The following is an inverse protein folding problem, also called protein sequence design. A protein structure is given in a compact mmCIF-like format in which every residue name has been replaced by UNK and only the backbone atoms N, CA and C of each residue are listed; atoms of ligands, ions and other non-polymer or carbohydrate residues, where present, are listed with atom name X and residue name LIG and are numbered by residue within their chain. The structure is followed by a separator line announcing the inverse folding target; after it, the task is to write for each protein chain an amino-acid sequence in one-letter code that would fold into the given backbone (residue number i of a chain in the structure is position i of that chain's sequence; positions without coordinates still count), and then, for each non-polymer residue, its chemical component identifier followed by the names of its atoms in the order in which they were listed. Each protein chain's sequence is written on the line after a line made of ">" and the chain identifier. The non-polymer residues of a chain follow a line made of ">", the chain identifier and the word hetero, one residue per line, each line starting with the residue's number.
data_IF_957155654616
#
_entry.id   IF_957155654616
#
_cell.length_a   1.000
_cell.length_b   1.000
_cell.length_c   1.000
_cell.angle_alpha   90.00
_cell.angle_beta   90.00
_cell.angle_gamma   90.00
#
_symmetry.space_group_name_H-M   'P 1'
#
loop_
_entity.id
_entity.type
_entity.pdbx_description
1 polymer ?
#
# COMPACT_ATOMS: atom_id res chain seq x y z
N UNK A 1 -9.90 9.63 -7.39
CA UNK A 1 -10.88 9.84 -5.81
C UNK A 1 -10.11 9.65 -4.58
N UNK A 2 -9.55 8.78 -4.35
CA UNK A 2 -8.86 8.31 -3.06
C UNK A 2 -7.89 9.72 -2.45
N UNK A 3 -7.24 9.86 -3.33
CA UNK A 3 -5.71 11.23 -3.57
C UNK A 3 -6.61 12.29 -3.37
N UNK A 4 -7.67 12.84 -4.36
CA UNK A 4 -8.22 13.89 -4.14
C UNK A 4 -9.07 14.37 -2.95
N UNK A 5 -9.71 13.31 -2.14
CA UNK A 5 -10.67 13.45 -1.08
C UNK A 5 -9.52 13.72 0.38
N UNK A 6 -8.58 13.59 0.26
CA UNK A 6 -7.39 13.39 1.80
C UNK A 6 -7.34 14.93 1.72
N UNK A 7 -7.81 15.25 3.04
CA UNK A 7 -7.45 16.55 3.35
C UNK A 7 -6.11 16.99 4.32
N UNK A 8 -5.07 16.16 4.12
CA UNK A 8 -3.83 15.96 4.77
C UNK A 8 -3.09 15.61 3.60
N UNK A 9 -3.25 15.46 2.37
CA UNK A 9 -2.07 15.24 1.38
C UNK A 9 -1.65 13.20 1.81
N UNK A 10 -1.81 12.78 2.67
CA UNK A 10 -1.57 11.39 3.48
C UNK A 10 -1.28 10.41 1.88
N UNK A 11 -2.49 10.54 1.18
CA UNK A 11 -2.42 9.14 0.04
C UNK A 11 -1.73 10.28 -1.38
N UNK A 12 -0.78 9.70 -1.51
CA UNK A 12 -0.24 10.14 -3.13
C UNK A 12 0.83 9.34 -4.00
N UNK A 13 1.13 9.99 -5.23
CA UNK A 13 1.40 8.84 -5.62
C UNK A 13 2.91 9.08 -6.44
N UNK A 14 3.43 8.41 -6.18
CA UNK A 14 5.28 7.60 -6.05
C UNK A 14 6.02 8.48 -7.47
N UNK A 15 6.56 9.57 -7.58
CA UNK A 15 6.90 10.08 -9.04
C UNK A 15 8.19 8.99 -9.44
N UNK A 16 9.08 8.15 -8.89
CA UNK A 16 9.83 7.27 -9.57
C UNK A 16 8.59 5.98 -10.05
N UNK A 17 8.21 5.43 -9.56
CA UNK A 17 7.34 3.86 -9.57
C UNK A 17 5.87 4.55 -9.90
N UNK A 18 5.60 5.20 -9.70
CA UNK A 18 3.78 5.67 -10.09
C UNK A 18 3.06 5.11 -9.08
N UNK A 19 3.30 4.09 -7.71
CA UNK A 19 2.53 3.70 -7.21
C UNK A 19 2.09 4.52 -6.06
N UNK A 20 0.21 4.24 -5.61
CA UNK A 20 0.08 5.23 -4.99
C UNK A 20 0.38 5.06 -3.34
N UNK A 21 0.78 5.74 -2.73
CA UNK A 21 1.28 5.05 -1.15
C UNK A 21 0.51 5.92 -0.28
N UNK A 22 0.36 5.38 0.80
CA UNK A 22 -0.42 6.29 2.15
C UNK A 22 0.81 6.49 3.08
N UNK A 23 1.42 7.51 3.28
CA UNK A 23 1.85 7.76 4.70
C UNK A 23 1.13 7.96 5.95
N UNK A 24 1.66 7.37 6.86
CA UNK A 24 0.93 7.22 7.86
C UNK A 24 1.41 8.68 9.03
N UNK A 25 2.62 9.11 8.78
CA UNK A 25 2.46 10.38 9.80
C UNK A 25 1.62 11.25 9.41
N UNK A 26 1.41 11.82 7.94
CA UNK A 26 0.31 12.33 7.78
C UNK A 26 -1.27 11.73 8.04
N UNK A 27 -1.30 10.14 7.66
CA UNK A 27 -2.80 9.98 7.85
C UNK A 27 -4.25 10.42 9.08
N UNK A 28 -4.36 10.57 9.24
CA UNK A 28 -5.16 11.40 10.67
C UNK A 28 -6.51 9.86 10.66
N UNK A 29 -7.05 9.53 10.04
CA UNK A 29 -7.98 8.15 10.11
C UNK A 29 -9.75 8.69 9.88
N UNK A 30 -9.20 9.87 9.04
CA UNK A 30 -10.43 10.25 8.61
C UNK A 30 -11.19 9.57 7.79
N UNK A 31 -11.60 8.36 6.93
CA UNK A 31 -11.68 6.84 6.50
C UNK A 31 -12.13 7.30 4.93
N UNK A 32 -12.06 9.06 4.72
CA UNK A 32 -12.61 9.55 3.46
C UNK A 32 -12.41 8.61 1.93
N UNK A 33 -10.64 8.41 2.32
CA UNK A 33 -10.19 7.95 1.12
C UNK A 33 -11.14 6.32 1.16
N UNK A 34 -11.78 5.18 2.29
CA UNK A 34 -11.57 4.34 2.31
C UNK A 34 -13.38 4.24 1.53
N UNK A 35 -14.25 5.27 2.37
CA UNK A 35 -15.41 5.33 1.68
C UNK A 35 -15.69 5.95 0.37
N UNK A 36 -14.58 6.42 0.15
CA UNK A 36 -14.57 6.97 -1.54
C UNK A 36 -13.66 5.70 -2.44
N UNK A 37 -13.26 4.68 -2.29
CA UNK A 37 -12.72 3.29 -2.95
C UNK A 37 -13.90 2.45 -3.83
N UNK A 38 -13.65 2.95 -5.02
CA UNK A 38 -14.92 2.10 -5.53
C UNK A 38 -14.73 0.38 -5.45
N UNK A 39 -13.20 -0.20 -5.26
CA UNK A 39 -13.18 -1.39 -5.44
C UNK A 39 -13.01 -1.58 -3.60
N UNK A 40 -13.08 -1.25 -2.63
CA UNK A 40 -13.27 -1.63 -1.44
C UNK A 40 -11.74 -1.67 -1.23
N UNK A 41 -10.89 -1.57 -1.66
CA UNK A 41 -9.43 -1.81 -1.66
C UNK A 41 -8.28 -1.09 -0.30
N UNK A 42 -8.79 -0.13 0.77
CA UNK A 42 -8.36 0.82 1.71
C UNK A 42 -8.86 0.23 2.89
N UNK A 43 -8.06 -0.66 3.90
CA UNK A 43 -8.94 -1.14 5.23
C UNK A 43 -8.37 0.04 6.47
N UNK A 44 -9.50 0.05 6.85
CA UNK A 44 -8.82 1.27 8.42
C UNK A 44 -8.56 0.26 9.91
N UNK A 45 -6.91 0.24 9.70
CA UNK A 45 -6.67 -0.89 10.75
C UNK A 45 -5.91 0.04 11.50
N UNK A 46 -5.91 -0.69 13.44
CA UNK A 46 -4.95 -0.05 14.04
C UNK A 46 -3.29 -0.24 13.92
N UNK A 47 -2.24 0.91 13.51
CA UNK A 47 -1.45 0.72 14.05
C UNK A 47 -0.37 -0.10 15.13
N UNK A 48 0.95 -0.23 14.28
CA UNK A 48 1.92 -0.99 15.21
C UNK A 48 3.37 -0.08 15.17
N UNK A 49 3.89 -0.37 16.36
CA UNK A 49 5.15 0.50 16.58
C UNK A 49 6.49 -0.93 16.46
N UNK A 50 7.73 -0.72 16.05
CA UNK A 50 8.42 -1.68 15.43
C UNK A 50 8.37 -2.96 16.77
N UNK A 51 7.94 -2.56 17.90
CA UNK A 51 8.32 -4.16 18.64
C UNK A 51 6.88 -4.57 18.76
N UNK A 52 6.09 -4.23 17.59
CA UNK A 52 4.93 -4.68 17.31
C UNK A 52 3.41 -4.39 18.23
N UNK A 53 3.59 -3.66 18.73
CA UNK A 53 2.25 -2.88 19.93
C UNK A 53 1.32 -1.57 19.60
N UNK A 54 0.27 -1.75 19.65
CA UNK A 54 -0.54 -1.03 18.68
C UNK A 54 0.17 0.41 19.61
N UNK A 55 0.10 1.06 18.46
CA UNK A 55 0.15 2.58 18.88
C UNK A 55 -1.29 3.06 19.21
N UNK A 56 -1.42 3.52 20.39
CA UNK A 56 -3.05 4.29 21.57
C UNK A 56 -2.41 5.60 21.02
N UNK A 57 -3.82 6.65 21.38
CA UNK A 57 -4.18 7.73 21.81
C UNK A 57 -4.08 8.04 22.69
N UNK A 58 -3.18 9.28 23.00
CA UNK A 58 -2.70 9.76 25.05
C UNK A 58 -3.78 9.95 25.38
N UNK A 59 -5.28 10.27 24.68
CA UNK A 59 -6.36 10.98 25.67
C UNK A 59 -7.37 9.99 26.22
N UNK A 60 -7.36 8.51 25.26
CA UNK A 60 -8.69 7.42 25.30
C UNK A 60 -7.71 6.83 25.31
N UNK A 61 -6.49 6.27 25.10
CA UNK A 61 -5.71 5.01 25.56
C UNK A 61 -6.31 3.84 24.63
N UNK A 62 -7.22 4.02 23.15
CA UNK A 62 -7.55 3.21 22.30
C UNK A 62 -6.59 3.14 21.44
N UNK A 63 -6.46 2.36 20.36
CA UNK A 63 -5.60 2.16 19.02
C UNK A 63 -5.68 2.83 18.33
N UNK A 64 -4.61 3.74 17.81
CA UNK A 64 -5.16 4.89 16.55
C UNK A 64 -4.98 3.90 15.19
N UNK A 65 -6.16 4.63 14.59
CA UNK A 65 -6.60 3.70 13.23
C UNK A 65 -6.27 4.31 12.43
N UNK A 66 -5.20 4.30 11.27
CA UNK A 66 -5.09 4.74 10.01
C UNK A 66 -5.49 3.65 8.87
N UNK A 67 -5.50 4.42 7.49
CA UNK A 67 -5.63 3.62 6.33
C UNK A 67 -5.30 3.03 5.46
N UNK A 68 -4.90 1.80 5.55
CA UNK A 68 -3.72 0.91 4.63
C UNK A 68 -3.98 0.69 3.70
N UNK A 69 -3.76 0.03 2.27
CA UNK A 69 -3.82 -0.50 1.08
C UNK A 69 -2.69 -1.01 0.77
N UNK A 70 -2.79 -2.01 -0.38
CA UNK A 70 -1.81 -2.79 -0.90
C UNK A 70 -0.98 -1.50 -1.72
N UNK A 71 0.02 -1.49 -1.37
CA UNK A 71 1.39 -0.38 -1.88
C UNK A 71 2.40 -1.06 -2.78
N UNK A 72 2.10 -2.35 -3.28
CA UNK A 72 2.83 -3.05 -3.74
C UNK A 72 4.10 -3.60 -3.31
N UNK A 73 4.26 -3.63 -2.17
CA UNK A 73 5.39 -3.79 -1.12
C UNK A 73 5.97 -3.27 -1.32
N UNK A 74 6.49 -1.88 -1.17
CA UNK A 74 7.04 -0.98 -1.82
C UNK A 74 8.02 -0.64 -0.78
N UNK A 75 8.08 -1.33 0.55
CA UNK A 75 9.27 -1.55 1.63
C UNK A 75 10.09 -3.08 1.15
N UNK A 76 9.86 -3.62 0.39
CA UNK A 76 9.93 -5.04 0.17
C UNK A 76 11.53 -5.27 -0.82
N UNK A 77 12.55 -5.38 -0.60
CA UNK A 77 13.19 -5.36 -1.29
C UNK A 77 13.30 -6.48 -2.95
N UNK A 78 12.45 -8.15 -2.24
CA UNK A 78 11.80 -8.96 -2.82
C UNK A 78 10.70 -8.34 -4.08
N UNK A 79 10.13 -7.55 -3.72
CA UNK A 79 8.79 -7.14 -4.57
C UNK A 79 7.73 -7.35 -3.72
N UNK A 80 6.56 -7.74 -4.68
CA UNK A 80 5.48 -7.82 -3.95
C UNK A 80 5.21 -9.84 -3.12
N UNK A 81 5.33 -9.33 -2.32
CA UNK A 81 4.83 -11.01 -1.54
C UNK A 81 3.78 -11.60 -2.42
N UNK A 82 2.81 -11.28 -2.93
CA UNK A 82 1.22 -12.04 -2.92
C UNK A 82 1.82 -12.66 -4.52
N UNK A 83 2.87 -12.11 -5.54
CA UNK A 83 3.62 -12.98 -6.74
C UNK A 83 4.23 -14.03 -5.78
N UNK A 84 5.65 -13.94 -4.96
CA UNK A 84 6.01 -14.96 -4.89
C UNK A 84 5.55 -16.12 -4.09
N UNK A 85 4.26 -15.77 -2.83
CA UNK A 85 3.98 -16.94 -2.12
C UNK A 85 3.15 -17.50 -3.09
N UNK A 86 2.56 -16.83 -3.99
CA UNK A 86 1.42 -17.96 -5.10
C UNK A 86 1.90 -19.33 -5.49
N UNK A 87 1.85 -20.62 -5.13
CA UNK A 87 2.58 -21.66 -5.81
C UNK A 87 2.02 -22.21 -7.05
N UNK A 88 1.33 -21.06 -7.54
CA UNK A 88 0.70 -21.51 -9.36
C UNK A 88 1.02 -20.58 -10.34
N UNK A 89 1.63 -19.46 -9.98
CA UNK A 89 2.35 -18.29 -10.47
C UNK A 89 1.04 -17.77 -11.21
N UNK A 90 -0.12 -17.11 -10.34
CA UNK A 90 -1.08 -16.51 -10.68
C UNK A 90 -1.19 -15.21 -11.07
N UNK A 91 0.01 -14.83 -10.40
CA UNK A 91 0.32 -13.53 -10.56
C UNK A 91 1.45 -12.87 -10.96
N UNK A 92 1.66 -11.60 -11.96
CA UNK A 92 3.13 -11.65 -12.56
C UNK A 92 3.23 -9.87 -12.15
N UNK A 93 4.08 -9.30 -12.18
CA UNK A 93 4.07 -7.69 -12.26
C UNK A 93 4.61 -7.51 -13.24
N UNK A 94 4.33 -6.84 -14.57
CA UNK A 94 4.92 -6.38 -15.46
C UNK A 94 5.23 -4.51 -15.58
N UNK A 95 6.28 -4.43 -15.79
CA UNK A 95 6.19 -2.38 -16.11
C UNK A 95 5.86 -2.52 -17.65
N UNK A 96 4.57 -2.04 -18.31
CA UNK A 96 4.27 -1.05 -18.92
C UNK A 96 5.45 -0.44 -20.16
N UNK A 97 6.78 0.26 -19.30
CA UNK A 97 7.61 1.02 -20.00
C UNK A 97 8.71 0.23 -20.31
N UNK A 98 8.69 -0.93 -20.27
CA UNK A 98 9.85 -1.70 -21.01
C UNK A 98 9.13 -2.79 -22.07
N UNK A 99 8.71 -2.07 -23.07
CA UNK A 99 8.25 -3.01 -23.80
C UNK A 99 9.14 -3.92 -24.78
N UNK A 100 10.36 -4.44 -24.49
CA UNK A 100 11.68 -5.16 -24.82
C UNK A 100 12.02 -5.98 -23.70
N UNK A 101 11.91 -7.00 -23.56
CA UNK A 101 12.87 -7.69 -22.97
C UNK A 101 12.27 -9.55 -22.70
N UNK A 102 11.38 -9.78 -23.13
CA UNK A 102 10.51 -10.92 -22.23
C UNK A 102 10.74 -12.13 -23.44
N UNK A 103 11.86 -12.36 -24.38
CA UNK A 103 12.26 -13.30 -25.28
C UNK A 103 13.00 -14.25 -24.88
N UNK A 104 13.96 -13.99 -23.88
CA UNK A 104 15.17 -14.72 -22.99
C UNK A 104 15.32 -15.11 -21.92
N UNK A 105 14.69 -15.44 -20.78
CA UNK A 105 14.88 -16.39 -19.62
C UNK A 105 13.34 -17.09 -19.71
N UNK A 106 13.46 -17.96 -20.86
CA UNK A 106 13.36 -19.12 -20.83
C UNK A 106 14.29 -20.38 -21.29
N UNK A 107 15.67 -20.41 -20.33
CA UNK A 107 16.88 -21.67 -20.60
C UNK A 107 17.93 -20.91 -20.22
N UNK A 108 17.76 -21.51 -18.22
CA UNK A 108 18.68 -22.26 -17.73
C UNK A 108 18.13 -22.26 -16.14
#
# INVERSE_FOLDING_TARGET
>A
VCMIGCPTGAIHRSMSEGMVLINDDTCIGCETCANSCPYSNIRMVPIRDEGGNFITDPQNEKPIIKATKCDLCADQISGPACVFACPHDAMKRVDFRETELDENTSGN
#
